data_IF_206786080259
#
_entry.id   IF_206786080259
#
_cell.length_a   1.000
_cell.length_b   1.000
_cell.length_c   1.000
_cell.angle_alpha   90.00
_cell.angle_beta   90.00
_cell.angle_gamma   90.00
#
_symmetry.space_group_name_H-M   'P 1'
#
loop_
_entity.id
_entity.type
_entity.pdbx_description
1 polymer ?
#
# COMPACT_ATOMS: atom_id res chain seq x y z
N UNK A 1 31.08 6.36 13.32
CA UNK A 1 29.90 5.91 13.49
C UNK A 1 28.59 6.52 13.59
N UNK A 2 28.39 7.49 13.08
CA UNK A 2 26.83 8.42 13.18
C UNK A 2 26.34 8.39 12.09
N UNK A 3 26.45 8.06 11.00
CA UNK A 3 25.74 8.01 9.82
C UNK A 3 24.78 7.05 9.57
N UNK A 4 24.51 6.28 10.00
CA UNK A 4 24.49 4.76 9.98
C UNK A 4 22.42 4.89 10.33
N UNK A 5 22.70 5.45 11.42
CA UNK A 5 21.10 5.87 11.99
C UNK A 5 19.64 6.04 11.10
N UNK A 6 20.23 7.15 10.30
CA UNK A 6 19.67 7.94 9.39
C UNK A 6 18.64 7.55 8.38
N UNK A 7 18.75 5.99 8.21
CA UNK A 7 18.65 5.63 6.94
C UNK A 7 17.08 4.37 7.27
N UNK A 8 16.91 4.02 8.48
CA UNK A 8 16.11 2.81 8.56
C UNK A 8 14.92 3.33 8.68
N UNK A 9 14.24 4.62 8.88
CA UNK A 9 13.27 5.13 9.32
C UNK A 9 12.67 5.52 8.01
N UNK A 10 13.61 5.57 6.97
CA UNK A 10 13.31 5.82 5.45
C UNK A 10 12.63 4.32 5.35
N UNK A 11 13.63 3.29 5.04
CA UNK A 11 13.47 1.94 4.91
C UNK A 11 11.70 1.52 5.31
N UNK A 12 12.01 2.15 6.71
CA UNK A 12 10.22 1.10 7.24
C UNK A 12 8.81 2.35 6.23
N UNK A 13 9.59 3.74 6.22
CA UNK A 13 8.43 4.57 5.78
C UNK A 13 8.57 4.53 4.41
N UNK A 14 9.51 4.16 3.52
CA UNK A 14 8.83 3.60 2.00
C UNK A 14 8.36 2.51 2.17
N UNK A 15 8.25 1.44 2.90
CA UNK A 15 8.02 0.02 2.83
C UNK A 15 6.09 0.25 3.01
N UNK A 16 6.19 1.13 4.17
CA UNK A 16 4.78 1.59 4.50
C UNK A 16 4.22 2.04 2.75
N UNK A 17 4.58 2.84 2.55
CA UNK A 17 4.23 4.04 1.21
C UNK A 17 3.82 2.43 0.65
N UNK A 18 5.15 2.18 -0.09
CA UNK A 18 5.19 0.51 -0.75
C UNK A 18 3.75 -0.48 -0.55
N UNK A 19 3.40 -0.58 0.92
CA UNK A 19 2.64 -1.81 0.88
C UNK A 19 0.86 -0.66 0.36
N UNK A 20 1.02 0.71 0.52
CA UNK A 20 0.10 1.47 0.33
C UNK A 20 -0.55 1.27 -0.89
N UNK A 21 0.54 1.66 -1.52
CA UNK A 21 0.42 2.06 -3.26
C UNK A 21 0.09 0.48 -3.90
N UNK A 22 -1.11 0.39 -3.83
CA UNK A 22 -1.38 -0.99 -4.74
C UNK A 22 -1.55 -0.53 -6.29
N UNK A 23 -1.70 -1.38 -7.36
CA UNK A 23 -2.41 -1.00 -8.70
C UNK A 23 -3.43 -0.19 -8.54
N UNK A 24 -4.32 -0.23 -7.83
CA UNK A 24 -5.93 0.91 -8.17
C UNK A 24 -5.17 1.98 -7.29
N UNK A 25 -4.11 2.00 -6.48
CA UNK A 25 -3.76 3.88 -6.24
C UNK A 25 -2.92 4.22 -7.66
N UNK A 26 -2.12 3.46 -8.02
CA UNK A 26 -1.05 3.60 -9.07
C UNK A 26 -2.35 4.05 -10.37
N UNK A 27 -3.09 3.25 -10.35
CA UNK A 27 -3.91 3.64 -11.79
C UNK A 27 -5.24 5.19 -11.25
N UNK A 28 -5.26 5.32 -10.26
CA UNK A 28 -5.87 6.19 -9.76
C UNK A 28 -7.32 6.27 -9.82
N UNK A 29 -7.71 4.67 -10.04
CA UNK A 29 -9.35 4.30 -9.35
C UNK A 29 -9.80 3.95 -8.11
N UNK A 30 -8.65 3.74 -6.80
CA UNK A 30 -8.92 3.92 -5.87
C UNK A 30 -9.24 5.17 -5.47
N UNK A 31 -8.41 6.33 -5.40
CA UNK A 31 -8.97 7.40 -5.23
C UNK A 31 -9.77 8.16 -5.83
N UNK A 32 -9.96 7.85 -7.18
CA UNK A 32 -11.13 8.50 -7.74
C UNK A 32 -12.76 7.96 -6.94
N UNK A 33 -13.14 6.75 -6.81
CA UNK A 33 -13.62 6.14 -6.12
C UNK A 33 -13.53 6.04 -4.45
N UNK A 34 -12.75 6.53 -3.86
CA UNK A 34 -12.98 6.70 -2.25
C UNK A 34 -13.02 8.50 -2.33
N UNK A 35 -12.53 9.13 -3.06
CA UNK A 35 -12.36 10.41 -2.43
C UNK A 35 -12.92 11.50 -3.76
N UNK A 36 -12.36 11.12 -5.13
CA UNK A 36 -12.74 11.94 -6.05
C UNK A 36 -14.57 12.13 -6.43
N UNK A 37 -15.14 11.16 -6.24
CA UNK A 37 -16.84 11.20 -5.99
C UNK A 37 -16.93 11.94 -5.87
N UNK A 38 -16.66 12.80 -4.49
CA UNK A 38 -16.95 13.83 -3.03
C UNK A 38 -16.80 14.76 -3.98
N UNK A 39 -15.78 15.09 -4.58
CA UNK A 39 -15.47 16.65 -5.20
C UNK A 39 -14.29 17.15 -3.87
N UNK A 40 -14.34 18.50 -4.03
CA UNK A 40 -13.70 19.24 -2.52
C UNK A 40 -13.39 18.31 -1.51
N UNK A 41 -14.67 18.08 -1.12
CA UNK A 41 -14.72 17.05 0.22
C UNK A 41 -14.39 15.69 0.48
N UNK A 42 -13.82 15.31 -0.84
CA UNK A 42 -12.44 13.95 -1.11
C UNK A 42 -11.22 14.99 -0.58
N UNK A 43 -11.15 15.58 -0.51
CA UNK A 43 -9.42 16.20 -0.17
C UNK A 43 -9.56 16.51 0.98
N UNK A 44 -10.44 16.73 2.54
CA UNK A 44 -10.85 16.77 3.49
C UNK A 44 -10.55 14.80 3.77
N UNK A 45 -11.52 14.27 3.21
CA UNK A 45 -11.65 12.73 3.69
C UNK A 45 -10.16 12.29 3.03
N UNK A 46 -8.87 12.37 2.33
CA UNK A 46 -7.90 11.88 1.83
C UNK A 46 -6.80 12.38 3.12
N UNK A 47 -6.71 13.69 3.68
CA UNK A 47 -6.28 14.31 4.92
C UNK A 47 -6.24 13.72 6.01
N UNK A 48 -7.63 13.06 6.26
CA UNK A 48 -7.89 12.11 7.53
C UNK A 48 -7.57 10.73 7.20
N UNK A 49 -7.66 9.98 6.28
CA UNK A 49 -7.09 9.09 6.07
C UNK A 49 -5.82 8.97 6.06
N UNK A 50 -4.95 9.69 5.74
CA UNK A 50 -3.91 10.07 6.07
C UNK A 50 -2.76 10.11 7.59
N UNK A 51 -3.59 11.15 7.79
CA UNK A 51 -3.76 10.97 9.58
C UNK A 51 -4.41 9.76 10.51
N UNK A 52 -5.17 9.32 9.96
CA UNK A 52 -5.62 8.01 10.29
C UNK A 52 -3.99 6.74 10.10
N UNK A 53 -3.68 6.66 9.08
CA UNK A 53 -3.08 6.05 8.41
C UNK A 53 -1.16 5.98 9.49
N UNK A 54 -0.79 6.94 9.77
CA UNK A 54 -0.08 7.15 10.22
C UNK A 54 -0.18 7.27 11.81
N UNK A 55 -1.42 7.24 12.46
CA UNK A 55 -1.61 6.96 13.78
C UNK A 55 -1.82 5.51 13.99
N UNK A 56 -2.32 5.07 13.08
CA UNK A 56 -2.78 3.01 13.44
C UNK A 56 -1.17 2.57 12.96
N UNK A 57 -0.18 2.94 12.32
CA UNK A 57 0.79 2.44 11.59
C UNK A 57 1.87 2.71 12.48
N UNK A 58 2.29 4.07 13.53
CA UNK A 58 3.01 4.28 14.29
C UNK A 58 2.03 3.18 15.61
N UNK A 59 0.68 3.20 16.19
CA UNK A 59 0.46 2.21 17.03
C UNK A 59 0.79 0.60 16.82
N UNK A 60 0.35 0.48 15.57
CA UNK A 60 0.84 -1.01 14.88
C UNK A 60 2.48 -1.30 15.84
N UNK A 61 3.42 -0.38 14.83
CA UNK A 61 4.63 -0.70 14.87
C UNK A 61 5.33 -1.04 16.31
N UNK A 62 4.77 -0.09 16.86
CA UNK A 62 5.12 0.04 18.88
C UNK A 62 4.18 -1.20 19.40
N UNK A 63 3.40 -1.88 19.03
CA UNK A 63 3.05 -2.85 19.17
C UNK A 63 3.41 -3.84 18.92
N UNK A 64 4.20 -4.31 17.89
CA UNK A 64 5.57 -5.18 17.24
C UNK A 64 6.08 -4.67 17.96
N UNK A 65 7.04 -4.04 18.06
CA UNK A 65 8.08 -3.71 19.24
C UNK A 65 8.36 -3.86 20.28
N UNK A 66 6.74 -3.67 21.28
CA UNK A 66 7.23 -4.19 22.76
C UNK A 66 6.43 -5.55 22.86
N UNK A 67 6.10 -6.49 21.90
CA UNK A 67 5.88 -7.82 21.98
C UNK A 67 6.58 -8.86 21.17
N UNK A 68 7.75 -8.03 20.74
CA UNK A 68 8.53 -8.66 19.98
C UNK A 68 8.00 -9.37 19.40
N UNK A 69 6.88 -8.86 17.96
CA UNK A 69 6.68 -9.73 17.03
C UNK A 69 7.32 -10.18 15.91
N UNK A 70 7.26 -11.40 15.75
CA UNK A 70 8.35 -11.88 14.49
C UNK A 70 7.22 -12.20 13.38
N UNK A 71 5.91 -12.56 13.39
CA UNK A 71 4.78 -12.35 11.86
C UNK A 71 3.83 -12.51 12.45
N UNK A 72 2.93 -12.81 11.24
CA UNK A 72 1.44 -12.16 11.40
C UNK A 72 0.91 -13.34 11.46
N UNK A 73 1.08 -14.58 11.71
CA UNK A 73 0.29 -15.63 13.02
C UNK A 73 0.89 -15.72 14.39
N UNK A 74 2.08 -15.32 14.59
CA UNK A 74 2.23 -14.82 16.24
C UNK A 74 1.44 -13.67 16.78
N UNK A 75 1.22 -12.72 15.41
CA UNK A 75 0.03 -11.38 16.09
C UNK A 75 -1.17 -12.15 16.46
N UNK A 76 -1.81 -12.53 15.01
CA UNK A 76 -2.95 -13.04 15.12
C UNK A 76 -3.23 -14.47 16.55
N UNK A 77 -2.57 -15.19 16.50
CA UNK A 77 -1.95 -16.20 17.92
C UNK A 77 -2.46 -15.42 19.17
N UNK A 78 -1.68 -14.43 19.53
CA UNK A 78 -1.63 -13.19 20.63
C UNK A 78 -3.10 -12.88 20.67
N UNK A 79 -3.29 -12.36 19.29
CA UNK A 79 -5.16 -11.90 19.80
C UNK A 79 -5.89 -12.62 19.85
N UNK A 80 -6.39 -13.46 19.32
CA UNK A 80 -7.47 -14.39 19.11
C UNK A 80 -7.45 -15.98 19.65
N UNK A 81 -6.26 -15.89 20.07
CA UNK A 81 -5.57 -17.84 20.93
C UNK A 81 -5.29 -18.48 19.11
N UNK A 82 -4.65 -19.59 19.50
CA UNK A 82 -4.27 -20.61 18.59
C UNK A 82 -5.11 -20.75 17.71
N UNK A 83 -6.01 -21.14 17.71
CA UNK A 83 -7.40 -22.50 17.19
C UNK A 83 -8.02 -21.18 16.06
N UNK A 84 -8.30 -19.41 16.75
CA UNK A 84 -8.90 -18.69 15.57
C UNK A 84 -7.98 -18.01 15.11
N UNK A 85 -6.44 -17.70 15.68
CA UNK A 85 -5.02 -17.47 14.97
C UNK A 85 -5.24 -17.99 13.51
N UNK A 86 -4.56 -19.21 13.74
CA UNK A 86 -4.18 -20.26 12.72
C UNK A 86 -5.39 -20.32 11.56
N UNK A 87 -6.83 -20.13 12.15
CA UNK A 87 -8.02 -19.79 10.98
C UNK A 87 -7.45 -18.70 9.91
N UNK A 88 -7.70 -17.85 10.89
CA UNK A 88 -7.14 -16.29 9.91
C UNK A 88 -5.98 -16.12 9.20
N UNK A 89 -5.24 -16.91 10.03
CA UNK A 89 -4.01 -16.79 9.21
C UNK A 89 -4.21 -17.65 7.55
N UNK A 90 -4.57 -18.74 7.69
CA UNK A 90 -4.69 -19.42 6.58
C UNK A 90 -5.90 -18.75 5.50
N UNK A 91 -6.78 -18.12 6.00
CA UNK A 91 -7.78 -17.37 5.19
C UNK A 91 -7.05 -16.45 4.30
N UNK A 92 -5.83 -15.36 5.64
CA UNK A 92 -5.18 -14.44 4.56
C UNK A 92 -4.01 -14.68 4.05
N UNK A 93 -3.85 -15.91 3.93
CA UNK A 93 -2.78 -16.82 3.16
C UNK A 93 -3.08 -16.98 2.09
N UNK A 94 -4.42 -17.64 1.62
CA UNK A 94 -5.55 -17.85 0.68
C UNK A 94 -5.28 -16.42 -0.25
N UNK A 95 -6.06 -15.60 0.59
CA UNK A 95 -6.52 -14.20 0.13
C UNK A 95 -5.06 -13.55 -0.45
N UNK A 96 -3.90 -13.20 0.19
CA UNK A 96 -2.66 -12.67 -0.43
C UNK A 96 -2.23 -13.65 -1.68
N UNK A 97 -2.28 -14.97 -1.40
CA UNK A 97 -2.03 -15.68 -2.97
C UNK A 97 -3.07 -15.38 -3.98
N UNK A 98 -4.43 -15.18 -3.59
CA UNK A 98 -5.19 -14.78 -4.96
C UNK A 98 -4.88 -13.03 -5.38
N UNK A 99 -4.34 -12.43 -4.55
CA UNK A 99 -4.00 -11.29 -4.63
C UNK A 99 -2.83 -10.79 -5.58
N UNK A 100 -1.94 -11.95 -5.47
CA UNK A 100 -0.66 -12.35 -6.15
C UNK A 100 -1.15 -12.63 -7.58
N UNK A 101 -1.82 -13.58 -7.66
CA UNK A 101 -2.23 -13.90 -8.55
C UNK A 101 -2.88 -13.06 -9.73
N UNK A 102 -3.90 -12.16 -9.01
CA UNK A 102 -4.25 -11.27 -9.71
C UNK A 102 -3.78 -10.25 -10.25
N UNK A 103 -2.23 -9.45 -9.77
CA UNK A 103 -1.62 -8.91 -9.98
C UNK A 103 -0.67 -9.60 -10.87
N UNK A 104 0.01 -10.62 -11.05
CA UNK A 104 0.32 -11.04 -12.13
C UNK A 104 -0.22 -10.79 -13.50
N UNK A 105 -1.58 -11.35 -13.33
CA UNK A 105 -2.50 -11.64 -14.37
C UNK A 105 -2.67 -10.15 -15.61
N UNK A 106 -2.16 -8.75 -13.94
CA UNK A 106 -2.43 -7.27 -14.05
C UNK A 106 -1.04 -7.35 -15.31
N UNK A 107 -0.26 -7.92 -14.83
CA UNK A 107 1.51 -7.55 -15.59
C UNK A 107 1.17 -7.87 -17.25
N UNK A 108 0.34 -9.54 -17.22
CA UNK A 108 0.24 -10.02 -18.44
C UNK A 108 -0.55 -9.06 -19.38
N UNK A 109 -1.44 -8.44 -18.81
CA UNK A 109 -2.32 -7.70 -19.45
C UNK A 109 -1.77 -6.15 -20.21
N UNK A 110 -1.02 -5.45 -18.83
CA UNK A 110 -0.11 -4.70 -19.17
C UNK A 110 0.91 -5.11 -20.71
N UNK A 111 1.29 -6.15 -20.85
CA UNK A 111 2.30 -6.32 -21.95
C UNK A 111 1.38 -6.96 -22.94
N UNK A 112 0.38 -7.30 -23.23
CA UNK A 112 -0.70 -7.22 -24.12
C UNK A 112 -1.33 -6.05 -24.77
N UNK A 113 -1.54 -5.11 -23.52
CA UNK A 113 -2.40 -4.02 -23.85
C UNK A 113 -1.55 -2.94 -24.66
N UNK A 114 -0.60 -2.52 -23.74
CA UNK A 114 0.22 -1.35 -23.85
C UNK A 114 1.80 -1.93 -24.26
N UNK A 115 2.04 -3.02 -24.55
CA UNK A 115 3.20 -3.38 -25.33
C UNK A 115 3.22 -3.48 -26.48
N UNK A 116 2.48 -4.38 -27.03
CA UNK A 116 1.78 -5.12 -28.22
C UNK A 116 3.03 -6.29 -28.01
N UNK A 117 3.04 -7.03 -26.65
CA UNK A 117 4.04 -8.24 -26.31
C UNK A 117 2.85 -9.05 -25.85
N UNK A 118 3.43 -10.93 -25.90
CA UNK A 118 2.35 -11.93 -25.46
C UNK A 118 1.79 -11.50 -24.20
N UNK A 119 0.77 -12.00 -23.65
CA UNK A 119 0.44 -12.13 -22.33
C UNK A 119 1.25 -12.80 -21.37
N UNK A 120 1.45 -13.82 -21.85
CA UNK A 120 2.63 -14.75 -21.17
C UNK A 120 3.79 -14.05 -21.40
N UNK A 121 4.44 -13.47 -22.05
CA UNK A 121 5.79 -12.80 -21.70
C UNK A 121 5.93 -11.89 -20.47
N UNK A 122 4.44 -11.70 -20.17
CA UNK A 122 4.69 -10.53 -19.01
C UNK A 122 4.09 -10.98 -17.63
N UNK A 123 3.48 -12.12 -17.66
CA UNK A 123 3.23 -13.01 -16.42
C UNK A 123 4.51 -13.49 -16.64
N UNK A 124 5.40 -14.19 -17.05
CA UNK A 124 6.61 -14.82 -16.70
C UNK A 124 8.31 -13.82 -16.34
N UNK A 125 7.73 -12.67 -17.00
CA UNK A 125 9.04 -11.26 -16.56
C UNK A 125 8.20 -11.21 -15.08
N UNK A 126 7.22 -10.96 -14.52
CA UNK A 126 6.54 -10.47 -13.01
C UNK A 126 6.79 -11.85 -12.22
N UNK A 127 6.91 -12.57 -12.52
CA UNK A 127 7.17 -13.89 -11.33
C UNK A 127 8.57 -14.15 -11.52
N UNK A 128 9.69 -13.84 -12.67
CA UNK A 128 10.77 -14.28 -12.21
C UNK A 128 11.42 -12.79 -11.58
N UNK A 129 11.06 -11.60 -11.52
CA UNK A 129 11.25 -10.02 -11.18
C UNK A 129 10.85 -10.52 -9.54
N UNK A 130 10.04 -10.89 -9.31
CA UNK A 130 8.87 -11.14 -8.16
C UNK A 130 9.80 -12.09 -7.17
N UNK A 131 10.44 -13.75 -8.22
CA UNK A 131 11.20 -14.38 -7.47
C UNK A 131 12.69 -13.85 -6.80
N UNK A 132 13.34 -12.96 -8.17
CA UNK A 132 14.68 -11.97 -7.53
C UNK A 132 14.44 -11.48 -5.89
N UNK A 133 13.20 -10.68 -6.03
CA UNK A 133 13.10 -10.17 -4.78
C UNK A 133 12.96 -10.73 -3.73
N UNK A 134 12.11 -12.21 -3.78
CA UNK A 134 12.42 -13.17 -2.70
C UNK A 134 13.48 -13.55 -2.15
N UNK A 135 14.48 -13.82 -3.14
CA UNK A 135 15.90 -13.99 -2.73
C UNK A 135 16.37 -12.96 -1.65
N UNK A 136 16.17 -12.08 -1.93
CA UNK A 136 16.72 -10.78 -0.99
C UNK A 136 15.43 -10.71 0.62
N UNK A 137 14.84 -11.19 0.72
CA UNK A 137 13.70 -11.43 1.60
C UNK A 137 13.21 -10.03 1.49
N UNK A 138 13.47 -9.82 3.44
CA UNK A 138 12.99 -8.27 3.52
C UNK A 138 13.61 -7.16 2.94
N UNK A 139 14.88 -7.47 3.00
CA UNK A 139 15.85 -6.50 2.09
C UNK A 139 15.60 -5.91 0.80
N UNK A 140 15.57 -7.37 0.14
CA UNK A 140 14.56 -7.23 -1.22
C UNK A 140 13.71 -6.33 -1.66
N UNK A 141 12.98 -6.42 -0.88
CA UNK A 141 11.08 -5.83 -0.71
C UNK A 141 11.65 -4.21 -0.32
N UNK A 142 12.49 -4.08 0.96
CA UNK A 142 12.38 -2.79 1.42
C UNK A 142 13.67 -1.98 0.14
N UNK A 143 14.13 -2.44 -0.54
CA UNK A 143 15.25 -1.98 -1.49
C UNK A 143 13.92 -1.51 -2.89
N UNK A 144 13.83 -2.22 -3.26
CA UNK A 144 12.12 -2.30 -4.08
C UNK A 144 11.53 -1.41 -3.64
N UNK A 145 10.76 -1.22 -2.50
CA UNK A 145 9.99 -0.36 -2.55
C UNK A 145 10.70 1.14 -2.34
N UNK A 146 12.01 1.15 -2.17
CA UNK A 146 12.05 3.06 -1.70
C UNK A 146 13.07 2.95 -3.02
N UNK A 147 12.51 2.34 -4.04
CA UNK A 147 12.83 3.06 -5.72
C UNK A 147 11.88 2.80 -6.04
N UNK A 148 10.95 2.09 -6.44
CA UNK A 148 9.57 2.01 -6.97
C UNK A 148 8.69 3.32 -5.91
N UNK A 149 8.50 3.42 -5.01
CA UNK A 149 7.67 5.02 -4.22
C UNK A 149 8.28 5.83 -4.60
N UNK A 150 9.73 6.40 -4.56
CA UNK A 150 9.77 7.79 -5.52
C UNK A 150 9.40 8.02 -7.47
N UNK A 151 9.40 7.19 -7.70
CA UNK A 151 9.36 6.21 -8.99
C UNK A 151 8.04 7.23 -9.34
N UNK A 152 6.90 6.37 -8.44
CA UNK A 152 5.57 6.62 -8.81
C UNK A 152 5.03 8.05 -8.26
N UNK A 153 5.66 8.69 -7.68
CA UNK A 153 5.69 10.17 -7.29
C UNK A 153 6.03 10.39 -8.10
N UNK A 154 7.37 10.58 -8.40
CA UNK A 154 7.04 11.45 -10.23
C UNK A 154 6.68 11.35 -10.84
N UNK A 155 6.11 10.15 -11.30
CA UNK A 155 5.26 9.84 -12.42
C UNK A 155 3.97 10.72 -12.01
N UNK A 156 3.01 10.55 -11.10
CA UNK A 156 1.91 11.25 -10.54
C UNK A 156 2.18 12.48 -10.62
N UNK A 157 3.10 13.47 -10.03
CA UNK A 157 3.62 15.18 -10.46
C UNK A 157 3.73 15.18 -11.54
N UNK A 158 4.62 14.15 -12.51
CA UNK A 158 4.96 14.67 -13.79
C UNK A 158 3.41 14.67 -14.74
N UNK A 159 2.67 13.52 -14.57
CA UNK A 159 0.91 13.52 -15.52
C UNK A 159 0.08 14.91 -14.91
N UNK A 160 -0.05 15.12 -13.80
CA UNK A 160 -0.40 15.98 -13.21
C UNK A 160 -0.08 17.47 -13.81
N UNK A 161 1.51 17.74 -13.97
CA UNK A 161 1.54 18.64 -14.33
C UNK A 161 1.30 19.11 -15.74
N UNK A 162 1.76 18.09 -16.78
CA UNK A 162 1.27 17.78 -18.28
C UNK A 162 0.08 18.03 -18.70
N UNK A 163 -0.74 17.84 -18.00
CA UNK A 163 -2.27 17.34 -18.05
C UNK A 163 -2.55 18.85 -17.75
N UNK A 164 -2.55 19.58 -16.75
CA UNK A 164 -3.11 20.89 -16.52
C UNK A 164 -2.09 22.15 -17.41
N UNK A 165 -1.30 22.12 -17.70
CA UNK A 165 -0.65 23.03 -19.27
C UNK A 165 -1.15 22.64 -20.10
N UNK A 166 -1.81 21.77 -20.86
CA UNK A 166 -1.88 20.78 -21.85
C UNK A 166 -3.79 21.41 -22.02
N UNK A 167 -4.23 21.14 -21.04
CA UNK A 167 -5.96 21.14 -21.20
C UNK A 167 -6.02 22.44 -19.81
N UNK A 168 -5.26 23.16 -19.34
CA UNK A 168 -5.57 23.92 -18.34
C UNK A 168 -6.15 23.72 -16.97
N UNK A 169 -6.38 24.62 -15.91
CA UNK A 169 -7.44 23.92 -15.13
C UNK A 169 -8.67 24.03 -15.16
N UNK A 170 -9.59 22.83 -15.74
CA UNK A 170 -10.77 23.07 -15.56
C UNK A 170 -10.93 21.91 -14.35
N UNK A 171 -11.97 22.61 -13.36
CA UNK A 171 -12.35 22.82 -12.00
C UNK A 171 -13.52 21.86 -11.89
N UNK A 172 -13.39 20.99 -12.80
CA UNK A 172 -15.19 19.96 -13.28
C UNK A 172 -15.20 19.33 -11.27
N UNK A 173 -16.76 18.81 -11.40
CA UNK A 173 -17.27 18.62 -9.92
C UNK A 173 -16.76 18.61 -8.57
N UNK A 174 -16.94 20.02 -8.28
CA UNK A 174 -16.43 21.07 -7.28
C UNK A 174 -17.34 20.29 -6.03
N UNK A 175 -18.53 19.91 -6.11
CA UNK A 175 -19.14 19.57 -5.09
C UNK A 175 -19.64 18.23 -4.89
N UNK A 176 -18.95 17.47 -5.74
CA UNK A 176 -18.79 15.86 -5.77
C UNK A 176 -20.26 15.51 -6.79
N UNK A 177 -20.68 14.30 -6.84
CA UNK A 177 -21.60 13.55 -7.57
C UNK A 177 -23.22 13.73 -6.63
N UNK A 178 -24.31 14.39 -7.38
CA UNK A 178 -25.11 14.46 -6.50
C UNK A 178 -26.02 12.92 -5.27
N UNK A 179 -25.51 12.34 -5.89
CA UNK A 179 -26.17 10.84 -5.00
C UNK A 179 -25.24 9.82 -4.83
N UNK A 180 -24.21 9.31 -4.06
CA UNK A 180 -23.07 8.45 -3.85
C UNK A 180 -23.67 7.13 -3.45
N UNK A 181 -24.12 5.87 -3.56
CA UNK A 181 -24.56 5.19 -3.10
C UNK A 181 -23.93 4.13 -1.87
N UNK A 182 -22.12 5.32 -2.23
CA UNK A 182 -21.38 4.73 -1.04
C UNK A 182 -21.42 5.81 0.36
N UNK A 183 -22.05 6.21 0.53
CA UNK A 183 -22.35 6.77 1.79
C UNK A 183 -21.59 8.28 1.88
N UNK A 184 -20.91 9.01 2.33
CA UNK A 184 -20.05 10.18 2.63
C UNK A 184 -18.56 10.37 2.87
N UNK A 185 -18.64 11.29 2.35
CA UNK A 185 -16.50 11.68 2.77
C UNK A 185 -15.83 10.50 3.56
N UNK A 186 -16.45 11.02 4.84
CA UNK A 186 -16.09 10.62 6.29
C UNK A 186 -15.75 8.70 6.18
N UNK A 187 -17.31 8.09 6.01
CA UNK A 187 -17.09 6.80 5.74
C UNK A 187 -15.88 6.15 4.46
N UNK A 188 -16.13 6.81 3.39
CA UNK A 188 -15.51 6.37 2.76
C UNK A 188 -13.66 6.91 3.22
N UNK A 189 -13.26 7.36 4.20
CA UNK A 189 -11.91 7.42 4.32
C UNK A 189 -11.44 6.74 5.22
N UNK A 190 -12.62 6.08 6.28
CA UNK A 190 -12.34 4.78 6.71
C UNK A 190 -12.96 3.72 6.36
N UNK A 191 -13.54 3.59 5.54
CA UNK A 191 -12.89 2.31 4.26
C UNK A 191 -12.30 2.05 3.90
N UNK A 192 -11.44 3.22 3.41
CA UNK A 192 -9.97 2.99 2.99
C UNK A 192 -9.10 2.98 3.36
N UNK A 193 -9.41 3.32 4.74
CA UNK A 193 -8.00 2.92 5.66
C UNK A 193 -8.35 1.37 5.86
N UNK A 194 -10.16 0.68 6.25
CA UNK A 194 -9.55 -0.57 6.54
C UNK A 194 -9.17 -1.43 5.83
N UNK A 195 -9.74 -0.77 4.67
CA UNK A 195 -9.40 -2.09 3.63
C UNK A 195 -7.74 -1.74 3.15
N UNK A 196 -7.28 -1.04 3.05
CA UNK A 196 -5.56 -0.93 3.13
C UNK A 196 -4.51 -1.64 4.45
N UNK A 197 -6.04 -1.39 5.65
CA UNK A 197 -4.96 -2.21 7.17
C UNK A 197 -5.13 -3.40 7.14
N UNK A 198 -5.50 -3.95 6.46
CA UNK A 198 -5.80 -5.93 6.73
C UNK A 198 -3.62 -6.51 5.82
N UNK A 199 -3.91 -5.28 4.60
CA UNK A 199 -2.09 -5.76 4.17
C UNK A 199 -1.34 -5.12 5.12
N UNK A 200 -1.21 -3.65 5.54
CA UNK A 200 -0.44 -3.29 6.61
C UNK A 200 -0.17 -3.79 7.65
N UNK A 201 -1.02 -4.31 8.18
CA UNK A 201 -1.27 -5.35 9.43
C UNK A 201 0.05 -6.71 8.97
N UNK A 202 -0.05 -7.33 8.38
CA UNK A 202 0.76 -8.28 7.35
C UNK A 202 2.19 -8.13 7.41
N UNK A 203 2.37 -7.41 6.62
CA UNK A 203 3.84 -6.68 5.89
C UNK A 203 4.74 -5.99 7.41
N UNK A 204 3.92 -5.70 8.22
CA UNK A 204 4.13 -4.74 9.31
C UNK A 204 4.59 -5.41 10.65
N UNK A 205 3.72 -6.54 10.37
CA UNK A 205 4.24 -8.15 11.46
C UNK A 205 5.36 -8.57 11.75
N UNK A 206 6.03 -8.22 10.16
CA UNK A 206 7.05 -8.86 10.03
C UNK A 206 8.54 -8.10 9.95
N UNK A 207 8.23 -6.99 10.39
CA UNK A 207 9.29 -5.61 10.16
C UNK A 207 10.17 -5.80 11.88
N UNK A 208 9.74 -6.62 12.42
CA UNK A 208 10.64 -6.34 13.82
C UNK A 208 12.19 -5.91 13.48
N UNK A 209 12.74 -7.09 12.91
CA UNK A 209 13.86 -7.59 12.09
C UNK A 209 14.49 -5.74 11.72
N UNK A 210 13.78 -4.93 11.45
CA UNK A 210 13.63 -3.76 10.99
C UNK A 210 13.83 -2.40 11.61
N UNK A 211 13.27 -2.48 13.01
CA UNK A 211 12.73 -1.42 14.00
C UNK A 211 14.21 -1.78 15.34
N UNK A 212 15.42 -0.90 14.99
CA UNK A 212 16.05 -1.07 16.42
C UNK A 212 15.41 -0.18 18.20
N UNK A 213 14.73 1.10 17.69
CA UNK A 213 14.80 1.81 18.48
C UNK A 213 13.35 2.71 18.57
N UNK A 214 12.54 2.50 19.39
CA UNK A 214 11.54 3.51 19.23
C UNK A 214 11.21 4.96 18.69
N UNK A 215 12.20 5.36 18.46
CA UNK A 215 12.37 6.72 17.63
C UNK A 215 12.35 6.34 16.26
N UNK A 216 11.92 5.26 15.71
CA UNK A 216 11.80 5.20 14.33
C UNK A 216 10.14 5.01 14.04
N UNK A 217 9.60 4.97 15.51
CA UNK A 217 7.96 4.37 15.39
C UNK A 217 7.04 5.92 15.31
N UNK A 218 7.80 6.96 15.01
CA UNK A 218 6.94 8.38 15.00
C UNK A 218 7.95 9.26 13.99
#
# INVERSE_FOLDING_TARGET
MKKVINRKWMKIASIYVGTVIGAGFASGREIIEFFGVYGIKGIFGITISGILFSLIGGLLLLKIFNNKISGFEELICKIFGKKFGLILDNIMTIFLYTGFSVMVAGSGAIFEEELGLSFNLGIIVMIVLSFIVFLFSLEGFSFISSLLVPLLIIGIIFTSIYLNIKEGYYLSNINGVNLTLKGNFLSSSLLYLGSNSLIIIIVFSSLLSLIDSKKQLF
#
